data_IF_882461936986
#
_entry.id   IF_882461936986
#
_cell.length_a   1.000
_cell.length_b   1.000
_cell.length_c   1.000
_cell.angle_alpha   90.00
_cell.angle_beta   90.00
_cell.angle_gamma   90.00
#
_symmetry.space_group_name_H-M   'P 1'
#
loop_
_entity.id
_entity.type
_entity.pdbx_description
1 polymer ?
#
# COMPACT_ATOMS: atom_id res chain seq x y z
N UNK A 1 81.00 8.49 27.25
CA UNK A 1 80.00 8.71 28.82
C UNK A 1 79.10 9.78 28.24
N UNK A 2 77.97 9.91 28.88
CA UNK A 2 76.63 9.87 28.11
C UNK A 2 76.43 11.22 28.18
N UNK A 3 75.64 11.25 26.45
CA UNK A 3 75.50 12.80 26.41
C UNK A 3 73.89 12.95 26.54
N UNK A 4 72.91 13.41 27.36
CA UNK A 4 71.65 13.76 28.02
C UNK A 4 71.61 15.71 26.57
N UNK A 5 70.65 15.25 25.90
CA UNK A 5 70.36 16.13 24.97
C UNK A 5 68.73 16.38 25.20
N UNK A 6 68.12 17.16 25.68
CA UNK A 6 66.55 17.77 25.53
C UNK A 6 65.93 18.37 24.66
N UNK A 7 64.67 17.92 24.84
CA UNK A 7 63.87 17.40 23.45
C UNK A 7 63.28 19.12 23.72
N UNK A 8 62.71 19.34 22.27
CA UNK A 8 62.42 20.35 22.19
C UNK A 8 60.60 20.01 21.56
N UNK A 9 59.98 20.66 22.35
CA UNK A 9 58.36 20.42 21.96
C UNK A 9 57.94 20.74 20.53
N UNK A 10 57.48 20.46 19.39
CA UNK A 10 56.98 21.24 18.57
C UNK A 10 55.54 20.97 18.44
N UNK A 11 54.70 21.67 18.51
CA UNK A 11 52.72 21.16 18.86
C UNK A 11 53.03 21.43 16.76
N UNK A 12 52.54 20.62 16.47
CA UNK A 12 51.88 21.13 15.04
C UNK A 12 50.17 20.82 15.43
N UNK A 13 49.45 21.75 15.21
CA UNK A 13 48.00 21.50 15.06
C UNK A 13 47.64 20.97 13.59
N UNK A 14 46.97 19.82 14.08
CA UNK A 14 46.35 18.88 12.75
C UNK A 14 44.85 19.76 12.76
N UNK A 15 44.46 20.73 11.92
CA UNK A 15 43.00 20.96 11.67
C UNK A 15 42.28 19.97 11.38
N UNK A 16 41.04 19.15 12.01
CA UNK A 16 40.27 17.89 11.37
C UNK A 16 39.43 19.19 10.63
N UNK A 17 39.36 19.02 9.59
CA UNK A 17 38.15 18.96 8.57
C UNK A 17 36.84 18.36 8.85
N UNK A 18 35.62 18.73 9.72
CA UNK A 18 35.06 17.88 10.12
C UNK A 18 34.14 18.42 8.62
N UNK A 19 33.79 17.44 7.54
CA UNK A 19 32.37 17.61 6.90
C UNK A 19 31.16 17.57 8.04
N UNK A 20 30.65 18.73 7.56
CA UNK A 20 29.22 19.15 7.96
C UNK A 20 28.11 17.95 7.06
N UNK A 21 27.90 16.73 8.31
CA UNK A 21 26.53 16.43 7.26
C UNK A 21 25.66 17.25 7.47
N UNK A 22 24.67 18.17 7.19
CA UNK A 22 23.34 18.43 7.43
C UNK A 22 22.92 17.63 8.39
N UNK A 23 22.73 18.07 9.57
CA UNK A 23 21.96 17.52 10.47
C UNK A 23 20.20 17.98 10.39
N UNK A 24 19.71 16.74 10.05
CA UNK A 24 18.10 16.84 9.45
C UNK A 24 17.80 17.59 10.83
N UNK A 25 17.24 18.50 11.03
CA UNK A 25 17.10 19.13 12.61
C UNK A 25 15.33 18.80 12.31
N UNK A 26 15.31 17.43 13.31
CA UNK A 26 13.45 17.44 13.62
C UNK A 26 13.03 18.23 13.75
N UNK A 27 11.78 18.17 13.47
CA UNK A 27 10.80 19.21 13.87
C UNK A 27 9.82 18.63 14.83
N UNK A 28 9.73 17.96 15.85
CA UNK A 28 9.09 17.65 16.77
C UNK A 28 8.07 17.25 16.59
N UNK A 29 7.47 16.77 15.60
CA UNK A 29 5.84 16.14 15.27
C UNK A 29 6.31 14.71 15.43
N UNK A 30 7.28 14.13 15.05
CA UNK A 30 7.24 12.66 15.22
C UNK A 30 8.29 12.38 16.67
N UNK A 31 7.17 11.21 17.35
CA UNK A 31 7.75 10.48 18.41
C UNK A 31 7.68 9.27 18.93
N UNK A 32 8.85 8.28 19.19
CA UNK A 32 8.22 7.03 19.48
C UNK A 32 8.13 6.62 20.70
N UNK A 33 7.29 5.65 21.11
CA UNK A 33 7.04 4.96 22.16
C UNK A 33 7.68 3.36 22.06
N UNK A 34 8.31 2.59 23.08
CA UNK A 34 8.86 1.31 22.85
C UNK A 34 8.53 0.40 23.82
N UNK A 35 7.51 -0.68 23.75
CA UNK A 35 7.31 -1.41 25.21
C UNK A 35 7.63 -2.62 24.26
N UNK A 36 7.23 -3.53 25.22
CA UNK A 36 7.95 -5.02 25.05
C UNK A 36 8.70 -5.15 23.63
N UNK A 37 9.85 -4.52 23.09
CA UNK A 37 10.38 -4.69 21.94
C UNK A 37 10.02 -4.27 21.02
N UNK A 38 8.38 -3.71 21.25
CA UNK A 38 7.81 -3.14 20.04
C UNK A 38 7.91 -1.80 19.88
N UNK A 39 8.21 -1.27 18.73
CA UNK A 39 8.14 0.41 18.46
C UNK A 39 6.65 1.10 17.71
N UNK A 40 6.08 1.84 18.50
CA UNK A 40 4.96 2.57 18.14
C UNK A 40 5.92 3.90 17.67
N UNK A 41 5.38 4.55 16.29
CA UNK A 41 5.81 5.43 15.88
C UNK A 41 4.25 6.28 15.87
N UNK A 42 4.79 7.42 16.20
CA UNK A 42 3.36 8.71 17.05
C UNK A 42 3.56 10.00 15.90
N UNK A 43 2.71 10.98 15.42
CA UNK A 43 2.81 11.62 14.91
C UNK A 43 1.92 12.40 15.22
N UNK A 44 2.36 13.95 15.75
CA UNK A 44 1.81 14.69 16.64
C UNK A 44 0.90 15.62 15.66
N UNK A 45 -0.51 15.54 15.03
CA UNK A 45 -1.30 16.09 14.40
C UNK A 45 -1.00 17.65 14.02
N UNK A 46 -1.30 17.92 15.55
CA UNK A 46 -0.94 19.67 15.36
C UNK A 46 0.10 20.46 14.81
N UNK A 47 1.24 19.64 15.02
CA UNK A 47 2.41 19.72 14.54
C UNK A 47 2.31 20.34 13.14
N UNK A 48 1.67 19.50 11.96
CA UNK A 48 1.77 19.51 10.63
C UNK A 48 1.02 20.62 9.97
N UNK A 49 2.38 21.33 9.55
CA UNK A 49 1.64 22.80 9.51
C UNK A 49 1.62 22.82 7.54
N UNK A 50 2.90 22.89 7.55
CA UNK A 50 3.21 22.86 5.92
C UNK A 50 3.06 21.46 4.70
N UNK A 51 2.86 22.59 3.31
CA UNK A 51 2.47 21.59 2.49
C UNK A 51 3.27 21.85 1.25
N UNK A 52 3.98 19.82 0.86
CA UNK A 52 4.99 20.00 0.16
C UNK A 52 4.50 19.21 -1.12
N UNK A 53 4.53 19.97 -2.27
CA UNK A 53 4.50 19.42 -3.13
C UNK A 53 6.36 18.21 -3.81
N UNK A 54 5.65 17.49 -4.07
CA UNK A 54 6.66 16.09 -3.98
C UNK A 54 7.07 15.56 -5.36
N UNK A 55 7.92 15.38 -5.99
CA UNK A 55 7.55 14.53 -7.20
C UNK A 55 8.13 13.30 -7.21
N UNK A 56 7.50 12.69 -7.70
CA UNK A 56 7.21 11.03 -7.45
C UNK A 56 8.40 10.24 -7.46
N UNK A 57 9.65 10.93 -8.40
CA UNK A 57 10.82 10.28 -8.56
C UNK A 57 11.67 10.44 -7.80
N UNK A 58 11.32 11.28 -6.14
CA UNK A 58 11.85 10.89 -4.99
C UNK A 58 11.50 9.89 -4.16
N UNK A 59 10.43 8.99 -4.27
CA UNK A 59 9.78 7.89 -4.05
C UNK A 59 9.74 6.93 -4.54
N UNK A 60 9.90 6.92 -6.07
CA UNK A 60 9.75 5.68 -6.86
C UNK A 60 11.02 5.35 -8.08
N UNK A 61 11.71 4.47 -8.34
CA UNK A 61 12.83 4.06 -8.79
C UNK A 61 12.43 4.51 -10.28
N UNK A 62 11.23 4.65 -10.84
CA UNK A 62 10.76 4.87 -12.43
C UNK A 62 9.50 4.71 -12.50
N UNK A 63 8.80 5.48 -13.55
CA UNK A 63 7.75 5.21 -13.48
C UNK A 63 7.26 4.94 -15.44
N UNK A 64 6.77 4.34 -15.43
CA UNK A 64 5.84 3.90 -16.46
C UNK A 64 4.95 4.12 -17.01
N UNK A 65 4.16 4.28 -18.09
CA UNK A 65 2.89 4.03 -18.61
C UNK A 65 2.77 3.29 -19.40
N UNK A 66 1.50 2.24 -19.01
CA UNK A 66 0.85 0.71 -19.26
C UNK A 66 -0.57 0.90 -19.82
N UNK A 67 -0.34 0.75 -21.07
CA UNK A 67 -1.97 0.42 -22.02
C UNK A 67 -2.28 -0.76 -21.92
N UNK A 68 -3.46 -1.02 -21.80
CA UNK A 68 -3.84 -2.16 -21.22
C UNK A 68 -4.45 -2.63 -22.96
N UNK A 69 -4.42 -3.70 -23.47
CA UNK A 69 -4.81 -4.22 -24.88
C UNK A 69 -6.74 -4.00 -24.87
N UNK A 70 -6.24 -3.64 -25.76
CA UNK A 70 -8.24 -2.86 -25.99
C UNK A 70 -8.75 -3.94 -27.23
N UNK A 71 -8.85 -4.94 -26.56
CA UNK A 71 -9.96 -6.09 -26.77
C UNK A 71 -11.15 -6.40 -26.24
N UNK A 72 -11.88 -7.22 -26.69
CA UNK A 72 -13.74 -7.09 -25.74
C UNK A 72 -13.12 -8.20 -24.45
N UNK A 73 -11.92 -8.98 -24.79
CA UNK A 73 -11.64 -10.31 -23.38
C UNK A 73 -10.82 -8.95 -22.54
N UNK A 74 -10.68 -8.19 -22.65
CA UNK A 74 -9.26 -7.41 -21.68
C UNK A 74 -9.67 -6.08 -21.20
N UNK A 75 -10.91 -6.31 -21.25
CA UNK A 75 -11.92 -4.58 -21.13
C UNK A 75 -12.52 -5.16 -19.94
N UNK A 76 -11.80 -3.66 -18.95
CA UNK A 76 -12.29 -4.36 -17.24
C UNK A 76 -12.35 -3.04 -16.16
N UNK A 77 -13.80 -3.14 -15.61
CA UNK A 77 -13.70 -1.96 -14.31
C UNK A 77 -12.47 -2.17 -13.14
N UNK A 78 -11.88 -1.54 -13.23
CA UNK A 78 -10.81 -0.61 -11.70
C UNK A 78 -11.92 -1.02 -10.55
N UNK A 79 -11.60 -1.91 -9.58
CA UNK A 79 -11.37 -2.00 -8.71
C UNK A 79 -10.19 -1.66 -7.23
N UNK A 80 -9.14 -3.02 -7.73
CA UNK A 80 -8.02 -2.55 -6.74
C UNK A 80 -6.71 -3.59 -8.13
N UNK A 81 -5.70 -3.00 -8.11
CA UNK A 81 -4.26 -3.63 -8.98
C UNK A 81 -3.71 -4.44 -7.56
N UNK A 82 -3.45 -5.58 -8.08
CA UNK A 82 -2.62 -6.34 -7.68
C UNK A 82 -1.23 -6.38 -8.34
N UNK A 83 -0.15 -5.68 -8.08
CA UNK A 83 1.02 -5.73 -8.74
C UNK A 83 2.39 -6.25 -8.37
N UNK A 84 3.00 -6.91 -9.47
CA UNK A 84 4.16 -7.59 -9.19
C UNK A 84 5.34 -7.22 -10.58
N UNK A 85 6.62 -8.17 -9.67
CA UNK A 85 7.69 -7.23 -11.22
C UNK A 85 7.55 -8.41 -12.90
N UNK A 86 6.49 -9.04 -12.97
CA UNK A 86 6.06 -9.30 -14.00
C UNK A 86 4.44 -9.07 -14.68
N UNK A 87 3.36 -8.94 -13.66
CA UNK A 87 2.04 -9.11 -13.46
C UNK A 87 1.38 -8.08 -13.37
N UNK A 88 0.34 -7.36 -13.85
CA UNK A 88 -0.65 -7.00 -13.06
C UNK A 88 -1.89 -7.41 -13.03
N UNK A 89 -2.67 -8.00 -11.88
CA UNK A 89 -4.20 -8.35 -11.97
C UNK A 89 -5.00 -7.36 -11.61
N UNK A 90 -5.74 -7.28 -11.97
CA UNK A 90 -7.10 -6.28 -11.86
C UNK A 90 -8.56 -7.37 -11.21
N UNK A 91 -8.87 -6.71 -10.09
CA UNK A 91 -10.01 -7.22 -9.31
C UNK A 91 -10.67 -6.23 -9.60
N UNK A 92 -11.82 -6.27 -9.65
CA UNK A 92 -13.36 -5.79 -10.59
C UNK A 92 -14.32 -6.04 -9.45
N UNK A 93 -15.26 -5.20 -9.42
CA UNK A 93 -16.42 -5.71 -8.69
C UNK A 93 -18.00 -6.46 -9.37
N UNK A 94 -17.58 -7.86 -8.94
CA UNK A 94 -18.86 -8.50 -9.61
C UNK A 94 -18.25 -9.14 -10.76
N UNK A 95 -16.85 -9.18 -11.48
CA UNK A 95 -16.48 -10.02 -12.21
C UNK A 95 -15.20 -10.45 -12.13
N UNK A 96 -15.04 -11.82 -12.84
CA UNK A 96 -13.86 -12.23 -13.05
C UNK A 96 -12.51 -11.33 -12.84
N UNK A 97 -11.59 -12.00 -12.06
CA UNK A 97 -10.21 -11.21 -11.74
C UNK A 97 -9.10 -11.17 -13.27
N UNK A 98 -8.73 -10.56 -14.05
CA UNK A 98 -8.29 -10.27 -15.29
C UNK A 98 -7.02 -9.90 -14.69
N UNK A 99 -5.65 -11.15 -15.75
CA UNK A 99 -4.08 -11.17 -15.57
C UNK A 99 -3.48 -10.32 -16.11
N UNK A 100 -2.89 -9.81 -16.81
CA UNK A 100 -2.40 -8.62 -17.60
C UNK A 100 -0.55 -9.40 -17.45
N UNK A 101 0.40 -8.88 -18.48
CA UNK A 101 1.57 -9.16 -18.25
C UNK A 101 2.16 -7.64 -17.94
N UNK A 102 3.42 -7.17 -17.96
CA UNK A 102 3.43 -5.88 -17.48
C UNK A 102 3.20 -5.07 -18.52
N UNK A 103 3.21 -5.26 -19.78
CA UNK A 103 3.62 -4.27 -20.80
C UNK A 103 2.01 -3.78 -21.31
N UNK A 104 0.88 -4.72 -20.00
CA UNK A 104 -0.74 -4.87 -20.29
C UNK A 104 -1.09 -5.66 -21.26
N UNK A 105 -0.34 -6.33 -21.82
CA UNK A 105 -0.98 -7.50 -22.83
C UNK A 105 -2.02 -8.04 -22.02
N UNK A 106 -3.47 -9.07 -22.61
CA UNK A 106 -4.14 -9.64 -21.82
C UNK A 106 -3.70 -11.25 -21.53
N UNK A 107 -3.76 -11.80 -20.46
CA UNK A 107 -2.95 -13.09 -20.23
C UNK A 107 -4.17 -14.19 -19.91
N UNK A 108 -5.24 -13.81 -19.22
CA UNK A 108 -6.04 -14.74 -18.63
C UNK A 108 -6.84 -14.25 -17.87
N UNK A 109 -8.25 -14.65 -17.72
CA UNK A 109 -9.33 -14.78 -16.55
C UNK A 109 -8.95 -15.33 -15.49
N UNK A 110 -8.60 -15.38 -13.94
CA UNK A 110 -8.66 -16.25 -13.26
C UNK A 110 -9.60 -16.85 -12.65
N UNK A 111 -10.15 -17.80 -12.58
CA UNK A 111 -11.22 -18.30 -12.50
C UNK A 111 -12.30 -17.99 -13.36
N UNK A 112 -13.95 -18.43 -12.65
CA UNK A 112 -14.90 -17.72 -13.39
C UNK A 112 -15.84 -17.67 -12.02
N UNK A 113 -17.15 -16.43 -12.55
CA UNK A 113 -17.87 -16.03 -11.81
C UNK A 113 -19.42 -16.98 -11.56
N UNK A 114 -19.37 -17.86 -10.35
CA UNK A 114 -20.33 -18.50 -10.21
C UNK A 114 -20.29 -19.34 -9.13
N UNK A 115 -20.72 -20.28 -8.49
CA UNK A 115 -21.34 -20.97 -7.28
C UNK A 115 -20.75 -22.58 -7.51
N UNK A 116 -20.05 -23.19 -8.72
CA UNK A 116 -19.75 -24.69 -8.82
C UNK A 116 -18.06 -24.49 -8.39
N UNK A 117 -17.82 -25.76 -8.49
CA UNK A 117 -16.62 -25.98 -7.77
C UNK A 117 -15.04 -24.85 -8.80
N UNK A 118 -14.45 -23.83 -7.55
CA UNK A 118 -13.50 -23.81 -8.34
C UNK A 118 -13.80 -22.03 -9.06
N UNK A 119 -15.11 -21.81 -8.62
CA UNK A 119 -15.85 -20.73 -9.29
C UNK A 119 -15.99 -19.97 -8.06
N UNK A 120 -16.27 -18.36 -8.12
CA UNK A 120 -17.04 -17.29 -6.81
C UNK A 120 -17.75 -16.90 -7.08
N UNK A 121 -18.31 -16.25 -6.05
CA UNK A 121 -20.05 -15.82 -6.13
C UNK A 121 -19.42 -14.35 -5.34
N UNK A 122 -19.70 -12.91 -6.08
CA UNK A 122 -19.66 -11.81 -5.99
C UNK A 122 -18.49 -11.60 -5.97
N UNK A 123 -17.98 -10.51 -5.02
CA UNK A 123 -16.69 -9.55 -5.42
C UNK A 123 -16.11 -10.43 -4.62
N UNK A 124 -14.54 -10.36 -5.04
CA UNK A 124 -13.50 -10.59 -4.38
C UNK A 124 -12.95 -9.10 -3.29
N UNK A 125 -12.39 -9.52 -2.61
CA UNK A 125 -11.65 -8.50 -1.72
C UNK A 125 -9.80 -8.24 -1.32
N UNK A 126 -9.26 -9.08 -1.98
CA UNK A 126 -7.93 -9.81 -2.17
C UNK A 126 -7.55 -10.48 -2.70
N UNK A 127 -6.23 -10.21 -3.22
CA UNK A 127 -5.40 -10.89 -4.30
C UNK A 127 -4.11 -11.20 -4.01
N UNK A 128 -3.88 -12.19 -4.10
CA UNK A 128 -1.91 -12.37 -4.15
C UNK A 128 -1.46 -12.67 -4.90
N UNK A 129 -0.89 -12.57 -5.92
CA UNK A 129 -0.03 -13.26 -7.35
C UNK A 129 1.46 -13.55 -6.94
N UNK A 130 1.56 -14.85 -6.46
CA UNK A 130 2.71 -15.70 -6.35
C UNK A 130 3.62 -16.10 -7.27
N UNK A 131 4.73 -14.95 -8.05
CA UNK A 131 5.28 -15.48 -9.44
C UNK A 131 6.33 -16.82 -8.98
N UNK A 132 6.45 -17.07 -7.86
CA UNK A 132 7.65 -18.34 -7.54
C UNK A 132 7.08 -19.41 -8.04
N UNK A 133 5.53 -19.54 -7.43
CA UNK A 133 5.13 -21.12 -7.36
C UNK A 133 4.01 -20.72 -8.38
N UNK A 134 3.69 -19.92 -9.46
CA UNK A 134 3.20 -19.58 -10.38
C UNK A 134 1.86 -19.83 -9.96
N UNK A 135 1.48 -19.03 -8.90
CA UNK A 135 -0.31 -19.15 -8.91
C UNK A 135 -1.17 -17.99 -7.97
N UNK A 136 -1.94 -17.64 -7.70
CA UNK A 136 -2.99 -16.15 -7.63
C UNK A 136 -3.67 -17.10 -6.42
N UNK A 137 -3.64 -16.24 -5.34
CA UNK A 137 -4.70 -16.26 -4.45
C UNK A 137 -5.60 -15.34 -4.49
N UNK A 138 -7.07 -15.81 -4.22
CA UNK A 138 -8.20 -14.90 -4.39
C UNK A 138 -9.12 -15.05 -3.18
N UNK A 139 -9.17 -14.15 -2.68
CA UNK A 139 -10.33 -13.89 -1.16
C UNK A 139 -11.45 -13.67 -1.35
N UNK A 140 -12.98 -13.83 -1.33
CA UNK A 140 -13.90 -13.31 -1.32
C UNK A 140 -14.23 -12.59 -0.14
N UNK A 141 -15.03 -11.03 -0.78
CA UNK A 141 -15.65 -10.32 0.04
C UNK A 141 -16.10 -10.82 1.67
N UNK A 142 -17.04 -11.84 1.31
CA UNK A 142 -17.76 -12.19 3.02
C UNK A 142 -18.22 -13.63 2.59
N UNK A 143 -18.69 -14.28 3.39
CA UNK A 143 -18.93 -15.18 3.83
C UNK A 143 -18.27 -16.74 3.62
N UNK A 144 -16.93 -16.31 2.61
CA UNK A 144 -16.32 -17.99 2.76
C UNK A 144 -14.99 -17.63 3.69
N UNK A 145 -14.55 -19.05 3.87
CA UNK A 145 -14.10 -19.57 5.18
C UNK A 145 -13.20 -20.09 4.16
N UNK A 146 -12.75 -20.41 3.12
CA UNK A 146 -11.73 -20.33 2.14
C UNK A 146 -10.56 -19.20 1.32
N UNK A 147 -9.59 -20.02 0.84
CA UNK A 147 -8.58 -19.22 0.25
C UNK A 147 -9.01 -19.51 -1.05
N UNK A 148 -8.89 -18.94 -2.07
CA UNK A 148 -9.24 -19.81 -3.52
C UNK A 148 -7.79 -19.80 -4.22
N UNK A 149 -7.29 -20.89 -4.66
CA UNK A 149 -6.13 -21.19 -5.39
C UNK A 149 -6.08 -21.11 -6.63
N UNK A 150 -5.77 -20.33 -7.48
CA UNK A 150 -5.54 -20.64 -9.68
C UNK A 150 -4.27 -21.01 -9.62
N UNK A 151 -3.42 -21.48 -11.17
CA UNK A 151 -2.65 -21.34 -11.55
C UNK A 151 -2.83 -19.90 -12.67
N UNK A 152 -1.72 -19.49 -13.05
CA UNK A 152 -1.98 -18.09 -13.90
C UNK A 152 -2.35 -18.00 -15.10
N UNK A 153 -2.42 -19.73 -15.47
CA UNK A 153 -3.19 -19.95 -17.08
C UNK A 153 -4.96 -19.55 -16.03
N UNK A 154 -5.59 -19.56 -15.24
CA UNK A 154 -6.90 -19.42 -14.61
C UNK A 154 -7.49 -20.34 -14.26
N UNK A 155 -6.66 -21.60 -14.63
CA UNK A 155 -7.48 -22.78 -13.91
C UNK A 155 -7.28 -23.31 -12.48
N UNK A 156 -8.11 -23.96 -11.69
CA UNK A 156 -8.44 -23.76 -10.55
C UNK A 156 -7.55 -24.98 -10.18
N UNK A 157 -6.52 -24.31 -8.92
CA UNK A 157 -5.55 -25.56 -8.14
C UNK A 157 -6.01 -26.21 -6.79
N UNK A 158 -6.56 -25.14 -6.04
CA UNK A 158 -7.48 -25.43 -4.87
C UNK A 158 -7.80 -24.58 -3.86
N UNK A 159 -8.07 -24.79 -2.82
CA UNK A 159 -8.83 -24.21 -1.50
C UNK A 159 -7.82 -24.23 -0.71
N UNK A 160 -7.58 -23.18 -0.06
CA UNK A 160 -6.90 -23.29 1.58
C UNK A 160 -8.30 -22.99 2.27
N UNK A 161 -8.43 -23.83 3.60
CA UNK A 161 -9.68 -24.22 4.59
C UNK A 161 -9.13 -23.50 5.84
N UNK A 162 -9.34 -22.26 6.02
CA UNK A 162 -9.48 -21.32 7.21
C UNK A 162 -9.87 -21.80 8.65
N UNK A 163 -11.05 -22.84 8.62
CA UNK A 163 -12.15 -23.06 9.60
C UNK A 163 -13.03 -22.09 9.95
N UNK A 164 -12.78 -20.65 9.47
CA UNK A 164 -14.03 -19.50 10.33
C UNK A 164 -14.37 -18.77 9.27
N UNK A 165 -15.56 -18.62 8.72
CA UNK A 165 -15.43 -17.15 7.35
C UNK A 165 -15.38 -15.71 7.95
N UNK A 166 -14.41 -15.51 6.68
CA UNK A 166 -13.78 -13.94 6.98
C UNK A 166 -14.74 -13.09 6.58
N UNK A 167 -14.57 -11.89 6.79
CA UNK A 167 -15.06 -10.68 6.37
C UNK A 167 -13.99 -9.63 6.19
N UNK A 168 -14.32 -9.55 4.87
CA UNK A 168 -13.34 -8.07 4.25
C UNK A 168 -12.15 -8.31 4.10
N UNK A 169 -11.36 -9.77 3.88
CA UNK A 169 -9.84 -10.22 4.28
C UNK A 169 -9.49 -9.66 3.36
N UNK A 170 -7.66 -9.14 3.82
CA UNK A 170 -6.06 -8.91 3.29
C UNK A 170 -5.75 -9.63 3.23
N UNK A 171 -4.88 -10.58 2.43
CA UNK A 171 -3.71 -11.15 2.37
C UNK A 171 -2.27 -10.38 1.85
N UNK A 172 -1.08 -11.22 2.12
CA UNK A 172 -0.09 -11.10 2.54
C UNK A 172 0.90 -12.08 1.81
N UNK A 173 1.33 -12.12 0.65
CA UNK A 173 2.27 -13.11 0.26
C UNK A 173 3.60 -12.79 0.84
N UNK A 174 4.61 -13.64 2.03
CA UNK A 174 5.83 -13.35 2.47
C UNK A 174 6.98 -13.78 1.64
N UNK A 175 7.98 -13.23 1.50
CA UNK A 175 9.38 -13.83 0.97
C UNK A 175 9.66 -15.22 0.89
N UNK A 176 9.07 -15.49 1.94
CA UNK A 176 9.68 -17.17 2.07
C UNK A 176 8.69 -17.96 1.83
N UNK A 177 7.54 -17.38 0.90
CA UNK A 177 6.57 -18.25 0.31
C UNK A 177 5.54 -18.52 0.86
N UNK A 178 5.15 -18.19 2.42
CA UNK A 178 4.31 -18.22 3.21
C UNK A 178 2.97 -17.55 3.26
N UNK A 179 1.84 -17.41 3.77
CA UNK A 179 0.69 -16.37 3.13
C UNK A 179 -0.13 -16.11 4.11
N UNK A 180 -0.18 -14.88 4.64
CA UNK A 180 -1.26 -14.48 5.96
C UNK A 180 -2.28 -13.91 5.57
N UNK A 181 -3.36 -13.82 6.32
CA UNK A 181 -4.30 -13.67 5.99
C UNK A 181 -5.18 -12.30 7.04
N UNK A 182 -5.63 -11.44 7.00
CA UNK A 182 -6.25 -10.40 8.20
C UNK A 182 -8.10 -10.24 7.72
N UNK A 183 -8.96 -10.19 8.77
CA UNK A 183 -10.24 -9.65 8.19
C UNK A 183 -10.69 -8.93 9.49
N UNK A 184 -11.69 -8.10 9.19
CA UNK A 184 -12.60 -7.80 10.00
C UNK A 184 -13.66 -8.84 11.36
N UNK A 185 -12.55 -8.48 12.08
CA UNK A 185 -13.19 -9.81 13.62
C UNK A 185 -14.38 -8.77 14.46
N UNK A 186 -15.84 -9.42 13.78
CA UNK A 186 -16.66 -8.87 14.68
C UNK A 186 -17.22 -10.08 16.07
N UNK A 187 -17.32 -8.97 17.20
CA UNK A 187 -18.03 -9.39 18.33
C UNK A 187 -18.67 -11.13 18.28
N UNK A 188 -18.46 -12.02 19.07
CA UNK A 188 -19.03 -12.51 19.11
C UNK A 188 -19.66 -14.14 18.05
N UNK A 189 -18.90 -13.58 16.99
CA UNK A 189 -18.68 -14.50 15.44
C UNK A 189 -17.22 -14.99 15.04
N UNK A 190 -16.08 -14.12 15.38
CA UNK A 190 -15.15 -14.34 14.96
C UNK A 190 -14.38 -14.76 15.87
N UNK A 191 -13.27 -15.61 16.36
CA UNK A 191 -12.19 -15.97 17.44
C UNK A 191 -10.73 -15.58 16.52
N UNK A 192 -10.94 -15.18 15.06
CA UNK A 192 -9.54 -15.68 14.85
C UNK A 192 -9.15 -14.27 14.25
N UNK A 193 -8.41 -13.39 13.96
CA UNK A 193 -7.88 -12.43 13.44
C UNK A 193 -6.88 -12.12 12.06
N UNK A 194 -5.93 -13.31 12.27
CA UNK A 194 -5.06 -13.47 11.18
C UNK A 194 -4.60 -15.34 11.16
N UNK A 195 -5.01 -15.53 10.13
CA UNK A 195 -4.34 -17.06 9.72
C UNK A 195 -2.90 -16.88 8.98
N UNK A 196 -1.84 -17.56 9.41
CA UNK A 196 -0.85 -17.61 8.47
C UNK A 196 -0.52 -19.15 8.08
N UNK A 197 -0.21 -19.55 7.41
CA UNK A 197 0.25 -20.34 6.34
C UNK A 197 1.62 -20.78 5.69
N UNK A 198 2.07 -21.35 6.33
CA UNK A 198 3.34 -21.31 6.20
C UNK A 198 3.92 -22.34 5.03
N UNK A 199 5.24 -22.73 4.28
CA UNK A 199 5.21 -22.44 2.85
C UNK A 199 4.64 -24.69 3.12
N UNK A 200 4.46 -25.13 3.98
CA UNK A 200 4.66 -26.57 4.02
C UNK A 200 2.64 -26.83 4.42
N UNK A 201 2.42 -25.74 4.33
CA UNK A 201 0.45 -25.58 4.25
C UNK A 201 0.08 -25.54 6.03
N UNK A 202 1.06 -26.07 7.24
CA UNK A 202 0.41 -25.41 8.28
C UNK A 202 -0.13 -24.47 8.61
N UNK A 203 -0.85 -24.28 9.25
CA UNK A 203 -1.94 -23.15 9.83
C UNK A 203 -1.84 -23.13 10.98
N UNK A 204 -1.76 -21.63 11.28
CA UNK A 204 -1.47 -21.00 12.85
C UNK A 204 -2.53 -20.00 12.33
N UNK A 205 -2.87 -19.35 14.17
CA UNK A 205 -3.99 -18.12 14.10
C UNK A 205 -3.72 -17.39 15.09
N UNK A 206 -4.23 -16.22 15.19
CA UNK A 206 -3.80 -15.60 15.97
C UNK A 206 -5.01 -14.96 16.51
N UNK A 207 -5.22 -15.13 17.67
CA UNK A 207 -6.81 -14.15 18.35
C UNK A 207 -6.66 -12.90 18.77
N UNK A 208 -7.88 -12.02 18.34
CA UNK A 208 -7.50 -10.63 18.72
C UNK A 208 -7.75 -10.43 20.20
N UNK A 209 -7.16 -9.36 20.20
CA UNK A 209 -7.33 -8.79 21.73
C UNK A 209 -8.77 -7.80 21.82
N UNK A 210 -9.36 -7.63 22.86
CA UNK A 210 -10.45 -6.85 23.37
C UNK A 210 -10.76 -5.48 22.34
N UNK A 211 -9.65 -5.02 22.21
CA UNK A 211 -9.66 -3.56 21.84
C UNK A 211 -9.42 -3.94 19.75
N UNK A 212 -9.28 -4.99 19.62
CA UNK A 212 -9.47 -5.73 18.22
C UNK A 212 -10.78 -5.90 17.69
N UNK A 213 -11.67 -6.35 18.69
CA UNK A 213 -13.15 -6.78 18.32
C UNK A 213 -14.09 -5.51 17.69
N UNK A 214 -14.33 -6.05 16.85
CA UNK A 214 -15.10 -4.44 16.58
C UNK A 214 -17.09 -5.33 16.96
N UNK A 215 -17.78 -4.39 17.69
CA UNK A 215 -18.89 -4.33 17.57
C UNK A 215 -19.27 -4.09 16.34
N UNK A 216 -20.27 -5.20 15.87
CA UNK A 216 -21.00 -5.24 14.46
C UNK A 216 -22.90 -4.71 14.92
N UNK A 217 -22.84 -3.99 15.90
CA UNK A 217 -24.37 -4.13 16.13
C UNK A 217 -24.38 -2.10 16.25
N UNK A 218 -25.49 -1.86 15.81
CA UNK A 218 -25.38 -0.43 16.22
C UNK A 218 -26.38 -0.39 17.40
N UNK A 219 -26.31 1.06 18.13
CA UNK A 219 -27.29 1.09 19.50
C UNK A 219 -29.09 0.69 19.06
N UNK A 220 -29.32 0.69 18.35
CA UNK A 220 -31.12 0.13 17.72
C UNK A 220 -30.50 -1.63 17.85
N UNK A 221 -29.77 -1.94 18.09
CA UNK A 221 -29.44 -3.51 17.62
C UNK A 221 -29.47 -4.04 16.29
N UNK A 222 -29.31 -3.29 15.49
CA UNK A 222 -28.90 -3.26 13.74
C UNK A 222 -27.80 -3.82 13.54
N UNK A 223 -27.74 -5.24 12.51
CA UNK A 223 -25.92 -5.43 11.82
C UNK A 223 -25.79 -4.41 10.99
N UNK A 224 -24.41 -3.47 11.54
CA UNK A 224 -23.93 -2.50 10.94
C UNK A 224 -22.30 -2.93 10.77
N UNK A 225 -22.23 -4.59 10.58
CA UNK A 225 -20.84 -4.81 10.74
C UNK A 225 -19.65 -3.91 9.51
N UNK A 226 -20.50 -4.48 8.39
CA UNK A 226 -19.84 -4.11 7.26
C UNK A 226 -19.76 -2.48 6.92
N UNK A 227 -20.30 -1.60 7.64
CA UNK A 227 -19.99 -0.43 7.55
C UNK A 227 -18.77 0.19 7.59
N UNK A 228 -17.65 -0.70 8.31
CA UNK A 228 -16.23 -1.00 9.11
C UNK A 228 -15.28 -1.50 7.89
N UNK A 229 -14.23 -1.32 7.76
CA UNK A 229 -13.44 -1.30 6.59
C UNK A 229 -12.49 -1.87 7.14
N UNK A 230 -11.27 -2.38 6.47
CA UNK A 230 -10.34 -2.91 6.85
C UNK A 230 -9.05 -2.77 5.45
N UNK A 231 -7.70 -1.78 5.90
CA UNK A 231 -6.77 -2.00 4.88
C UNK A 231 -5.44 -2.07 4.90
N UNK A 232 -5.35 -2.54 3.85
CA UNK A 232 -3.90 -3.58 3.95
C UNK A 232 -3.16 -3.41 2.37
N UNK A 233 -2.14 -2.82 2.19
CA UNK A 233 -1.69 -2.15 1.04
C UNK A 233 -0.10 -2.89 0.42
N UNK A 234 0.58 -4.11 1.31
CA UNK A 234 1.50 -4.73 1.02
C UNK A 234 2.87 -3.75 0.34
N UNK A 235 3.01 -2.66 0.93
CA UNK A 235 4.23 -1.94 0.31
C UNK A 235 5.65 -2.15 1.09
N UNK A 236 5.49 -3.08 1.69
CA UNK A 236 6.62 -3.69 2.48
C UNK A 236 6.49 -4.82 2.95
N UNK A 237 7.50 -5.45 3.29
CA UNK A 237 7.82 -6.85 3.86
C UNK A 237 6.88 -7.18 5.20
N UNK A 238 6.92 -6.17 5.94
CA UNK A 238 5.63 -6.34 7.34
C UNK A 238 4.61 -6.58 6.43
N UNK A 239 3.73 -7.02 7.40
CA UNK A 239 2.29 -7.65 6.97
C UNK A 239 1.28 -6.12 7.94
N UNK A 240 1.48 -5.35 7.30
CA UNK A 240 0.21 -3.82 8.18
C UNK A 240 -0.80 -4.32 7.83
N UNK A 241 -1.81 -3.76 8.62
CA UNK A 241 -3.05 -3.66 8.30
C UNK A 241 -3.94 -2.63 9.51
N UNK A 242 -5.13 -1.75 9.10
CA UNK A 242 -5.78 -0.84 9.66
C UNK A 242 -7.14 -1.29 9.71
N UNK A 243 -7.66 -1.45 10.76
CA UNK A 243 -9.33 -1.32 10.51
C UNK A 243 -10.25 -0.17 11.59
N UNK A 244 -11.58 0.23 10.66
CA UNK A 244 -12.16 1.13 11.40
C UNK A 244 -13.14 -0.24 12.38
N UNK A 245 -13.37 1.04 13.89
CA UNK A 245 -13.21 2.21 13.90
C UNK A 245 -11.72 2.68 14.70
N UNK A 246 -10.73 2.16 14.38
CA UNK A 246 -9.48 1.93 15.27
C UNK A 246 -8.17 2.97 14.39
N UNK A 247 -7.76 3.72 15.36
CA UNK A 247 -6.89 4.78 14.40
C UNK A 247 -5.29 4.33 15.09
N UNK A 248 -4.83 2.92 14.52
CA UNK A 248 -3.98 2.71 14.62
C UNK A 248 -3.61 1.43 13.51
N UNK A 249 -2.93 1.83 12.96
CA UNK A 249 -1.60 0.73 12.27
C UNK A 249 -1.38 -0.17 12.88
N UNK A 250 -1.90 -1.57 12.52
CA UNK A 250 -0.99 -2.89 13.63
C UNK A 250 -0.22 -3.57 12.18
N UNK A 251 0.99 -4.12 12.87
CA UNK A 251 1.53 -5.17 12.16
C UNK A 251 1.25 -6.54 12.55
N UNK A 252 1.45 -7.30 12.12
CA UNK A 252 1.10 -9.03 12.00
C UNK A 252 2.90 -9.65 11.96
N UNK A 253 3.35 -9.94 12.92
CA UNK A 253 4.60 -10.79 13.09
C UNK A 253 4.45 -12.04 13.14
N UNK A 254 4.92 -13.24 11.78
CA UNK A 254 4.82 -14.59 11.61
C UNK A 254 5.17 -15.80 12.71
N UNK A 255 6.68 -14.98 13.00
CA UNK A 255 7.12 -15.90 14.00
C UNK A 255 6.71 -15.70 15.43
N UNK A 256 6.13 -14.64 15.75
CA UNK A 256 5.94 -14.66 17.36
C UNK A 256 4.49 -14.95 17.11
N UNK A 257 3.75 -14.99 15.91
CA UNK A 257 2.48 -14.82 15.99
C UNK A 257 1.74 -14.32 17.15
N UNK A 258 2.14 -12.44 16.64
CA UNK A 258 1.53 -11.57 17.45
C UNK A 258 1.29 -10.29 16.42
N UNK A 259 0.06 -9.81 16.79
CA UNK A 259 -0.04 -8.50 16.70
C UNK A 259 0.17 -7.37 17.34
N UNK A 260 1.20 -6.26 16.61
CA UNK A 260 1.21 -5.14 17.41
C UNK A 260 1.38 -3.80 17.03
N UNK A 261 0.95 -2.75 18.10
CA UNK A 261 0.66 -1.17 17.22
C UNK A 261 1.91 -0.45 16.69
N UNK A 262 2.31 -0.09 15.40
CA UNK A 262 2.71 0.37 14.40
C UNK A 262 2.97 2.20 14.50
N UNK A 263 2.17 2.27 13.98
CA UNK A 263 1.82 3.90 13.65
C UNK A 263 0.34 4.49 14.37
N UNK A 264 0.72 5.66 14.46
CA UNK A 264 -0.63 5.91 15.04
C UNK A 264 -0.58 7.92 14.89
N UNK A 265 -1.99 8.81 14.94
CA UNK A 265 -1.60 10.01 14.90
C UNK A 265 -1.76 10.45 16.50
N UNK A 266 -1.26 11.31 16.83
CA UNK A 266 -1.29 11.74 18.21
C UNK A 266 -2.25 13.01 17.96
N UNK A 267 -3.70 13.56 18.93
CA UNK A 267 -3.94 14.72 18.93
C UNK A 267 -4.72 14.42 17.15
N UNK A 268 -5.18 13.41 16.62
CA UNK A 268 -5.89 13.56 15.34
C UNK A 268 -7.13 14.80 15.05
N UNK A 269 -7.41 14.88 14.31
CA UNK A 269 -8.94 15.90 14.11
C UNK A 269 -10.00 15.07 14.50
N UNK A 270 -11.18 15.88 15.29
CA UNK A 270 -12.09 14.66 15.68
C UNK A 270 -13.65 15.46 15.16
N UNK A 271 -14.38 14.76 14.68
CA UNK A 271 -15.46 14.55 13.95
C UNK A 271 -16.59 13.37 13.39
N UNK A 272 -17.73 13.68 12.98
CA UNK A 272 -18.74 12.53 12.68
C UNK A 272 -18.55 12.19 11.42
N UNK A 273 -17.17 13.47 10.40
CA UNK A 273 -17.10 12.78 8.60
C UNK A 273 -15.73 12.66 8.90
N UNK A 274 -14.65 12.66 10.04
CA UNK A 274 -13.36 12.70 10.32
C UNK A 274 -12.99 10.89 10.05
N UNK A 275 -12.30 10.61 8.92
CA UNK A 275 -11.82 9.32 8.63
C UNK A 275 -10.48 9.22 8.42
N UNK A 276 -9.61 8.26 9.02
CA UNK A 276 -7.92 8.04 8.86
C UNK A 276 -7.70 6.80 8.37
N UNK A 277 -6.97 7.02 7.10
CA UNK A 277 -6.31 5.42 6.68
C UNK A 277 -4.67 5.79 6.46
N UNK A 278 -3.91 4.76 6.81
CA UNK A 278 -3.01 4.70 7.10
C UNK A 278 -2.39 3.70 6.24
N UNK A 279 -0.60 3.94 5.62
CA UNK A 279 0.32 3.10 4.95
C UNK A 279 1.42 3.08 5.30
N UNK A 280 2.04 2.13 5.22
CA UNK A 280 3.33 2.07 5.63
C UNK A 280 4.00 2.02 3.90
N UNK A 281 4.88 2.99 3.68
CA UNK A 281 6.14 2.69 2.55
C UNK A 281 7.37 2.87 3.15
N UNK A 282 8.52 1.68 2.59
CA UNK A 282 9.83 1.78 2.99
C UNK A 282 10.39 3.50 3.08
N UNK A 283 10.68 3.45 4.72
CA UNK A 283 11.05 4.67 5.64
C UNK A 283 10.40 5.59 6.06
N UNK A 284 8.78 5.70 5.36
CA UNK A 284 7.63 6.49 6.12
C UNK A 284 6.64 5.77 6.27
N UNK A 285 5.67 6.61 7.29
CA UNK A 285 4.24 6.62 6.80
C UNK A 285 3.48 7.94 6.19
N UNK A 286 2.46 6.77 5.92
CA UNK A 286 1.47 7.76 5.30
C UNK A 286 0.13 8.02 5.72
N UNK A 287 -0.21 9.09 6.48
CA UNK A 287 -1.69 9.16 7.34
C UNK A 287 -2.52 10.24 6.42
N UNK A 288 -3.75 9.61 5.79
CA UNK A 288 -4.87 10.19 5.16
C UNK A 288 -5.65 10.35 5.91
N UNK A 289 -5.85 11.63 6.42
CA UNK A 289 -7.09 12.14 7.13
C UNK A 289 -8.06 12.59 6.10
N UNK A 290 -9.35 12.23 5.94
CA UNK A 290 -10.19 12.49 5.06
C UNK A 290 -11.20 13.78 4.85
N UNK A 291 -11.04 14.75 4.14
CA UNK A 291 -11.21 15.79 4.35
C UNK A 291 -10.11 16.81 4.15
N UNK A 292 -8.81 16.69 4.37
CA UNK A 292 -8.09 17.38 5.00
C UNK A 292 -6.45 17.15 3.82
N UNK A 293 -6.09 15.95 4.03
CA UNK A 293 -5.10 15.65 3.04
C UNK A 293 -4.56 14.88 3.65
N UNK A 294 -3.96 14.25 2.91
CA UNK A 294 -2.10 13.15 3.39
C UNK A 294 -0.78 13.67 3.68
N UNK A 295 -0.82 13.26 5.09
CA UNK A 295 0.71 13.33 6.03
C UNK A 295 1.53 12.43 5.01
N UNK A 296 2.63 12.79 4.56
CA UNK A 296 3.92 11.83 4.89
C UNK A 296 4.57 12.35 6.28
N UNK A 297 4.84 11.33 6.93
CA UNK A 297 5.73 11.01 8.17
C UNK A 297 7.35 10.52 7.63
N UNK A 298 8.28 11.55 7.29
CA UNK A 298 9.82 10.60 7.21
C UNK A 298 10.73 9.96 8.27
N UNK A 299 10.50 8.92 8.31
CA UNK A 299 11.76 8.33 9.43
C UNK A 299 12.86 9.18 9.94
N UNK A 300 13.39 9.55 8.54
CA UNK A 300 14.94 9.55 8.45
C UNK A 300 15.10 11.18 8.85
N UNK A 301 14.09 11.56 8.15
CA UNK A 301 14.56 13.53 8.11
C UNK A 301 13.45 14.09 9.22
N UNK A 302 12.86 12.58 10.07
CA UNK A 302 12.19 12.97 11.93
C UNK A 302 11.23 14.07 11.12
N UNK A 303 10.53 14.45 9.74
CA UNK A 303 9.81 15.41 9.68
C UNK A 303 8.54 15.07 9.18
N UNK A 304 7.25 15.85 9.34
CA UNK A 304 5.86 14.87 8.86
C UNK A 304 5.37 16.94 8.15
N UNK A 305 4.89 16.18 6.96
CA UNK A 305 4.46 17.14 6.17
C UNK A 305 3.29 16.68 5.35
N UNK A 306 2.03 17.55 4.78
CA UNK A 306 1.47 17.36 4.12
C UNK A 306 1.82 17.14 3.12
N UNK A 307 1.05 16.32 2.16
CA UNK A 307 1.95 15.61 0.56
C UNK A 307 1.09 16.11 -0.61
N UNK A 308 1.48 16.92 -1.62
CA UNK A 308 0.69 16.46 -3.31
C UNK A 308 1.77 15.47 -3.66
N UNK A 309 1.64 14.73 -4.36
CA UNK A 309 2.48 14.18 -5.55
C UNK A 309 2.45 14.63 -7.33
N UNK A 310 3.48 14.74 -7.78
CA UNK A 310 3.16 15.25 -8.84
C UNK A 310 4.42 14.12 -9.55
N UNK A 311 3.80 13.87 -10.42
CA UNK A 311 4.52 13.17 -11.49
C UNK A 311 4.91 13.63 -12.82
N UNK A 312 6.79 13.92 -11.86
CA UNK A 312 7.53 14.81 -12.60
C UNK A 312 8.19 14.01 -13.76
N UNK A 313 7.66 12.30 -13.74
CA UNK A 313 8.25 11.74 -14.93
C UNK A 313 7.55 11.91 -16.47
N UNK A 314 5.83 12.28 -16.10
CA UNK A 314 5.14 12.71 -17.44
C UNK A 314 4.77 14.25 -16.81
N UNK A 315 5.18 15.23 -17.21
CA UNK A 315 5.35 16.64 -16.95
C UNK A 315 4.84 17.29 -15.83
N UNK A 316 5.18 16.44 -14.81
CA UNK A 316 4.39 17.17 -13.33
C UNK A 316 2.84 17.16 -12.93
N UNK A 317 2.33 15.75 -13.49
CA UNK A 317 0.55 15.62 -13.81
C UNK A 317 0.43 15.42 -12.31
N UNK A 318 -0.33 16.04 -11.91
CA UNK A 318 -1.31 15.99 -10.34
C UNK A 318 -1.29 14.71 -10.20
N UNK A 319 -0.92 13.91 -9.37
CA UNK A 319 -1.32 12.43 -9.40
C UNK A 319 -1.94 11.62 -7.80
N UNK A 320 -2.52 10.94 -8.31
CA UNK A 320 -3.44 10.32 -6.39
C UNK A 320 -1.95 9.51 -5.97
N UNK A 321 -2.78 9.62 -4.23
CA UNK A 321 -1.72 9.13 -3.21
C UNK A 321 -1.58 7.33 -3.06
N UNK A 322 -1.85 6.85 -4.60
CA UNK A 322 -1.69 5.42 -4.85
C UNK A 322 -0.69 4.35 -4.61
N UNK A 323 -0.84 3.18 -3.61
CA UNK A 323 0.72 2.62 -3.61
C UNK A 323 0.16 1.71 -3.05
N UNK A 324 0.54 0.16 -3.76
CA UNK A 324 0.09 -1.06 -3.20
C UNK A 324 1.20 -2.28 -3.72
N UNK A 325 1.38 -3.34 -2.87
CA UNK A 325 2.53 -4.39 -3.47
C UNK A 325 3.91 -3.78 -3.75
N UNK A 326 4.49 -2.70 -3.27
CA UNK A 326 5.36 -1.84 -3.45
C UNK A 326 5.94 -1.29 -4.65
N UNK A 327 4.73 -1.14 -5.28
CA UNK A 327 4.34 0.06 -6.18
C UNK A 327 3.28 1.28 -5.70
N UNK A 328 3.54 2.29 -6.69
CA UNK A 328 3.14 3.63 -6.80
C UNK A 328 2.13 3.10 -8.30
N UNK A 329 0.41 3.51 -7.92
CA UNK A 329 -0.18 3.39 -9.61
C UNK A 329 -1.13 4.53 -9.45
N UNK A 330 -1.23 4.98 -10.40
CA UNK A 330 -2.50 5.71 -11.37
C UNK A 330 -3.57 5.37 -12.02
N UNK A 331 -4.48 4.89 -12.60
CA UNK A 331 -5.06 3.80 -13.53
C UNK A 331 -6.14 5.45 -13.86
N UNK A 332 -6.34 5.55 -15.13
CA UNK A 332 -7.23 6.53 -16.00
C UNK A 332 -8.10 5.50 -17.19
N UNK A 333 -8.99 6.31 -17.21
CA UNK A 333 -9.88 6.12 -18.60
C UNK A 333 -9.30 7.07 -19.68
N UNK A 334 -8.64 6.57 -20.79
CA UNK A 334 -8.34 7.51 -21.41
C UNK A 334 -8.48 9.18 -21.61
N UNK A 335 -9.86 9.46 -21.77
CA UNK A 335 -10.51 10.42 -21.94
C UNK A 335 -10.10 11.53 -20.38
N UNK A 336 -10.22 10.71 -19.21
CA UNK A 336 -9.94 11.29 -17.72
C UNK A 336 -8.63 11.62 -17.25
N UNK A 337 -7.49 11.10 -18.87
CA UNK A 337 -6.09 11.58 -18.75
C UNK A 337 -6.06 12.25 -19.47
N UNK A 338 -6.36 12.87 -20.74
CA UNK A 338 -6.07 13.60 -21.79
C UNK A 338 -6.72 14.95 -20.82
N UNK A 339 -8.10 14.94 -20.42
CA UNK A 339 -8.64 16.05 -19.44
C UNK A 339 -7.39 16.77 -18.89
N UNK A 340 -7.00 15.71 -17.76
CA UNK A 340 -5.68 16.04 -17.04
C UNK A 340 -4.30 16.63 -17.74
N UNK A 341 -4.14 16.34 -18.81
CA UNK A 341 -2.75 16.91 -19.63
C UNK A 341 -3.11 18.13 -19.68
N UNK A 342 -4.58 18.31 -20.39
CA UNK A 342 -5.05 19.97 -20.99
C UNK A 342 -4.90 20.52 -19.87
N UNK A 343 -5.62 19.91 -18.33
CA UNK A 343 -5.71 21.57 -17.42
C UNK A 343 -4.24 21.63 -17.53
N UNK A 344 -3.12 20.53 -17.26
CA UNK A 344 -1.93 21.17 -16.49
C UNK A 344 -0.96 21.79 -17.66
N UNK A 345 -1.16 21.58 -19.14
CA UNK A 345 -0.85 22.18 -19.92
C UNK A 345 -1.13 23.77 -19.96
N UNK A 346 -2.49 24.19 -19.08
CA UNK A 346 -2.89 25.46 -18.91
C UNK A 346 -2.55 26.23 -17.82
N UNK A 347 -1.72 25.39 -17.01
CA UNK A 347 -1.30 26.00 -15.49
C UNK A 347 -0.12 26.64 -16.08
N UNK A 348 -0.28 27.72 -15.46
CA UNK A 348 0.68 28.77 -15.25
C UNK A 348 2.12 28.34 -14.78
N UNK A 349 2.12 27.12 -14.42
CA UNK A 349 2.96 26.48 -13.69
C UNK A 349 3.83 25.29 -14.62
N UNK A 350 3.40 25.41 -15.86
CA UNK A 350 3.74 24.33 -16.37
C UNK A 350 4.89 24.80 -17.96
N UNK A 351 5.99 24.32 -17.20
CA UNK A 351 7.22 24.54 -17.89
C UNK A 351 7.63 24.45 -19.45
N UNK A 352 8.05 24.66 -20.39
CA UNK A 352 8.24 24.33 -21.75
C UNK A 352 8.62 22.81 -21.88
N UNK A 353 9.16 22.45 -20.98
CA UNK A 353 9.65 20.92 -20.75
C UNK A 353 8.58 19.89 -20.76
N UNK A 354 7.39 20.10 -19.66
CA UNK A 354 6.42 19.63 -18.99
C UNK A 354 5.91 19.75 -20.05
N UNK A 355 5.29 20.92 -21.21
CA UNK A 355 4.74 21.20 -22.76
C UNK A 355 5.07 20.24 -23.19
N UNK A 356 6.47 19.83 -23.69
CA UNK A 356 6.66 18.98 -24.67
C UNK A 356 6.38 17.49 -24.35
N UNK A 357 6.67 16.80 -22.92
CA UNK A 357 6.12 15.52 -22.57
C UNK A 357 4.87 15.50 -22.44
N UNK A 358 3.80 16.13 -22.26
CA UNK A 358 2.49 16.41 -22.22
C UNK A 358 2.20 16.07 -23.54
N UNK A 359 2.48 17.19 -24.30
CA UNK A 359 1.64 17.03 -25.82
C UNK A 359 1.96 15.71 -26.16
N UNK A 360 3.45 15.05 -26.38
CA UNK A 360 3.57 14.14 -26.88
C UNK A 360 2.81 13.01 -26.22
N UNK A 361 2.88 13.11 -24.95
CA UNK A 361 1.38 12.04 -24.15
C UNK A 361 0.52 12.17 -24.57
N UNK A 362 -0.21 13.32 -24.56
CA UNK A 362 -2.06 13.60 -25.13
C UNK A 362 -1.84 13.15 -26.83
N UNK A 363 -1.22 13.11 -27.81
CA UNK A 363 -0.88 12.73 -29.38
C UNK A 363 -0.91 11.11 -29.34
N UNK A 364 -0.29 10.51 -27.89
CA UNK A 364 -0.32 9.25 -28.29
C UNK A 364 -1.52 8.68 -27.78
N UNK A 365 -2.55 9.21 -26.84
CA UNK A 365 -3.70 8.41 -26.72
C UNK A 365 -5.06 8.06 -27.54
N UNK A 366 -5.99 7.33 -27.68
CA UNK A 366 -6.96 7.21 -28.09
C UNK A 366 -8.09 7.50 -27.18
N UNK A 367 -9.17 7.94 -26.97
CA UNK A 367 -10.27 7.90 -26.16
C UNK A 367 -11.19 6.94 -26.07
N UNK A 368 -11.23 5.62 -27.18
CA UNK A 368 -11.90 4.74 -27.37
C UNK A 368 -10.51 3.64 -26.54
N UNK A 369 -9.41 3.73 -25.83
CA UNK A 369 -8.41 3.00 -25.18
C UNK A 369 -9.45 2.10 -24.40
N UNK A 370 -8.84 1.02 -24.02
CA UNK A 370 -8.82 0.89 -22.62
C UNK A 370 -7.96 1.39 -21.73
N UNK A 371 -8.36 1.34 -21.03
CA UNK A 371 -7.49 1.88 -19.86
C UNK A 371 -6.00 2.06 -19.55
N UNK A 372 -5.58 3.33 -18.68
CA UNK A 372 -4.23 3.27 -19.25
C UNK A 372 -3.14 3.42 -17.64
N UNK A 373 -2.44 2.99 -17.21
CA UNK A 373 -1.63 3.14 -15.64
C UNK A 373 -0.41 3.44 -16.05
N UNK A 374 -0.09 4.61 -14.92
CA UNK A 374 0.94 5.15 -14.24
C UNK A 374 1.66 4.21 -13.36
N UNK A 375 2.53 3.49 -13.47
CA UNK A 375 3.02 2.51 -12.20
C UNK A 375 4.86 2.96 -11.93
N UNK A 376 5.27 2.53 -10.96
CA UNK A 376 6.37 2.96 -10.34
C UNK A 376 6.79 2.29 -9.46
N UNK A 377 8.14 1.69 -9.41
CA UNK A 377 8.52 0.40 -8.64
C UNK A 377 8.94 1.70 -7.30
N UNK A 378 8.87 1.22 -5.91
CA UNK A 378 9.21 2.27 -4.60
C UNK A 378 10.59 1.92 -4.50
N UNK A 379 10.91 2.91 -4.01
CA UNK A 379 12.40 3.23 -3.59
C UNK A 379 12.62 2.58 -2.06
N UNK A 380 13.81 1.25 -2.00
CA UNK A 380 13.99 0.55 -0.69
C UNK A 380 14.80 1.24 -0.01
#
# INVERSE_FOLDING_TARGET
>A
MKKNIYGLLLLTAAGVWSACTPSTQSDGSISTLETDGNKLTLCDFNKVTDTLSVPLSEWVEDCQLVRFENSDTALFKLWWPAITDRYIGIRQSGAVFKLFDREGKFLNDIGAMGQGPGEYAGSLYSEAIDEKNRCVYLAPFFGSNKILKYNLDGTFASVIELGETLNKPKLHLHPDGSLSVTHLCFKGRNEMMVAHIAPDGTLTSYKPTAEQIINPMDKDGNFVGFNNEIWSYNNTENFNFMTMPTDTLYQYNPEQNRVTARFALQNPPKGKDVFLIYNELPGKFLATVWGTGTIAIDLQKQQSHYVKLVNDYFGGLPTPMNFTNGYFFAMYEPLVLMDKIEERLSASGCTDKDKEVLNKLLDSLDENDNNVMFIGKLKH
#
